data_IF_626049701042
#
_entry.id   IF_626049701042
#
_cell.length_a   1.000
_cell.length_b   1.000
_cell.length_c   1.000
_cell.angle_alpha   90.00
_cell.angle_beta   90.00
_cell.angle_gamma   90.00
#
_symmetry.space_group_name_H-M   'P 1'
#
loop_
_entity.id
_entity.type
_entity.pdbx_description
1 polymer ?
#
# COMPACT_ATOMS: atom_id res chain seq x y z
N UNK A 1 15.09 3.51 36.13
CA UNK A 1 15.24 2.72 35.18
C UNK A 1 13.56 1.86 35.02
N UNK A 2 13.06 2.89 36.47
CA UNK A 2 11.02 2.17 36.37
C UNK A 2 10.79 3.45 35.08
N UNK A 3 10.74 4.58 35.13
CA UNK A 3 10.43 5.51 34.27
C UNK A 3 10.59 5.13 32.72
N UNK A 4 11.91 4.89 32.81
CA UNK A 4 12.49 4.41 31.38
C UNK A 4 11.66 3.31 30.87
N UNK A 5 11.58 2.03 31.51
CA UNK A 5 10.29 0.84 31.59
C UNK A 5 9.08 1.86 30.52
N UNK A 6 8.48 2.70 31.40
CA UNK A 6 6.70 3.03 31.52
C UNK A 6 6.72 3.93 30.27
N UNK A 7 8.07 4.31 29.72
CA UNK A 7 8.15 5.91 28.35
C UNK A 7 8.17 4.68 27.43
N UNK A 8 9.14 3.72 27.49
CA UNK A 8 8.91 2.28 26.51
C UNK A 8 7.73 1.83 26.26
N UNK A 9 6.99 1.43 27.40
CA UNK A 9 5.84 0.89 27.05
C UNK A 9 4.56 1.88 26.32
N UNK A 10 4.77 3.20 26.47
CA UNK A 10 3.91 3.94 26.28
C UNK A 10 3.89 4.23 24.42
N UNK A 11 5.49 4.13 24.16
CA UNK A 11 5.45 4.46 22.79
C UNK A 11 5.12 3.12 21.70
N UNK A 12 5.38 2.24 22.74
CA UNK A 12 4.75 0.81 21.82
C UNK A 12 3.59 0.93 21.61
N UNK A 13 2.73 1.10 22.65
CA UNK A 13 0.71 1.77 22.54
C UNK A 13 1.02 3.03 21.24
N UNK A 14 1.55 3.50 21.05
CA UNK A 14 1.01 4.60 19.49
C UNK A 14 1.07 4.20 18.79
N UNK A 15 2.45 3.21 17.86
CA UNK A 15 2.77 3.16 16.91
C UNK A 15 2.17 1.54 16.69
N UNK A 16 1.14 0.43 17.29
CA UNK A 16 0.27 -0.57 17.24
C UNK A 16 -0.58 -0.05 15.95
N UNK A 17 -1.34 0.85 16.12
CA UNK A 17 -2.65 0.98 15.02
C UNK A 17 -1.98 1.53 14.25
N UNK A 18 -0.67 2.37 13.60
CA UNK A 18 -0.58 2.17 12.39
C UNK A 18 -0.04 1.55 11.41
N UNK A 19 0.43 0.35 12.28
CA UNK A 19 1.00 -0.82 11.54
C UNK A 19 -0.02 -1.88 11.53
N UNK A 20 -0.72 -1.72 11.75
CA UNK A 20 -2.34 -2.76 11.85
C UNK A 20 -3.21 -2.03 10.64
N UNK A 21 -2.92 -0.43 10.63
CA UNK A 21 -3.46 -0.42 9.04
C UNK A 21 -3.11 -0.46 8.15
N UNK A 22 -1.63 -0.43 8.03
CA UNK A 22 -0.94 -0.63 6.40
C UNK A 22 -0.99 -2.37 6.06
N UNK A 23 -1.06 -3.25 7.54
CA UNK A 23 -1.26 -4.38 6.88
C UNK A 23 -2.16 -4.54 6.31
N UNK A 24 -3.66 -4.43 6.87
CA UNK A 24 -4.82 -3.93 6.20
C UNK A 24 -4.95 -3.73 4.95
N UNK A 25 -4.69 -2.57 4.56
CA UNK A 25 -4.19 -1.93 2.98
C UNK A 25 -3.44 -2.68 2.07
N UNK A 26 -2.08 -3.76 2.52
CA UNK A 26 -1.76 -4.75 2.00
C UNK A 26 -2.86 -5.94 1.72
N UNK A 27 -3.62 -6.41 2.62
CA UNK A 27 -4.22 -6.97 2.34
C UNK A 27 -5.65 -7.05 1.41
N UNK A 28 -6.29 -5.89 1.45
CA UNK A 28 -6.82 -5.36 0.39
C UNK A 28 -6.05 -5.70 -0.93
N UNK A 29 -5.06 -4.81 -0.75
CA UNK A 29 -4.29 -5.48 -2.42
C UNK A 29 -4.11 -6.62 -3.07
N UNK A 30 -3.81 -7.54 -2.36
CA UNK A 30 -3.06 -8.59 -2.60
C UNK A 30 -4.89 -9.73 -3.31
N UNK A 31 -6.24 -8.97 -2.08
CA UNK A 31 -7.28 -9.50 -2.19
C UNK A 31 -8.11 -9.20 -3.84
N UNK A 32 -7.52 -7.92 -4.07
CA UNK A 32 -7.94 -7.67 -5.38
C UNK A 32 -6.69 -7.94 -6.20
N UNK A 33 -5.49 -8.36 -6.38
CA UNK A 33 -5.22 -9.09 -7.16
C UNK A 33 -5.91 -10.06 -7.84
N UNK A 34 -6.14 -11.07 -6.56
CA UNK A 34 -6.91 -12.26 -6.71
C UNK A 34 -8.24 -12.49 -7.49
N UNK A 35 -8.83 -11.38 -7.27
CA UNK A 35 -10.51 -11.35 -7.65
C UNK A 35 -10.76 -10.23 -8.18
N UNK A 36 -9.82 -9.41 -8.45
CA UNK A 36 -10.33 -8.26 -9.32
C UNK A 36 -9.05 -8.47 -11.10
N UNK A 37 -8.13 -8.19 -10.32
CA UNK A 37 -6.97 -8.18 -11.29
C UNK A 37 -6.56 -9.42 -11.73
N UNK A 38 -6.54 -10.07 -11.49
CA UNK A 38 -6.47 -11.68 -12.34
C UNK A 38 -7.06 -12.55 -13.32
N UNK A 39 -8.64 -12.28 -13.12
CA UNK A 39 -9.84 -12.98 -14.06
C UNK A 39 -9.96 -12.10 -15.11
N UNK A 40 -9.10 -10.97 -15.06
CA UNK A 40 -8.95 -9.64 -16.42
C UNK A 40 -7.96 -10.18 -17.01
N UNK A 41 -7.00 -10.53 -16.10
CA UNK A 41 -5.54 -10.41 -16.84
C UNK A 41 -5.68 -11.93 -17.23
N UNK A 42 -6.21 -13.14 -17.51
CA UNK A 42 -6.38 -14.68 -17.44
C UNK A 42 -7.58 -14.49 -18.55
N UNK A 43 -8.79 -13.16 -18.64
CA UNK A 43 -9.55 -13.07 -20.12
C UNK A 43 -8.65 -12.80 -21.02
N UNK A 44 -7.87 -12.13 -20.80
CA UNK A 44 -7.13 -11.27 -22.20
C UNK A 44 -6.14 -12.22 -22.18
N UNK A 45 -5.52 -13.77 -21.89
CA UNK A 45 -4.90 -14.56 -22.57
C UNK A 45 -3.61 -14.59 -21.87
N UNK A 46 -3.56 -13.62 -20.27
CA UNK A 46 -2.11 -14.33 -19.75
C UNK A 46 -2.25 -15.55 -18.75
N UNK A 47 -0.92 -16.11 -18.75
CA UNK A 47 -1.04 -16.93 -18.32
C UNK A 47 -0.56 -16.93 -16.61
N UNK A 48 -1.30 -17.79 -15.98
CA UNK A 48 -0.93 -18.06 -14.90
C UNK A 48 0.57 -18.22 -14.24
N UNK A 49 1.14 -18.91 -14.72
CA UNK A 49 2.76 -18.49 -14.74
C UNK A 49 3.79 -17.20 -14.27
N UNK A 50 2.87 -16.40 -15.55
CA UNK A 50 3.32 -14.83 -16.05
C UNK A 50 3.07 -14.37 -14.59
N UNK A 51 1.85 -14.34 -14.53
CA UNK A 51 0.75 -13.53 -13.46
C UNK A 51 1.74 -13.59 -12.01
N UNK A 52 1.71 -14.69 -11.50
CA UNK A 52 2.40 -15.11 -10.18
C UNK A 52 3.59 -14.52 -10.59
N UNK A 53 4.72 -15.02 -11.51
CA UNK A 53 6.27 -14.30 -11.52
C UNK A 53 6.26 -12.82 -11.57
N UNK A 54 5.70 -12.40 -12.41
CA UNK A 54 5.10 -10.55 -11.79
C UNK A 54 4.71 -10.19 -11.08
N UNK A 55 3.93 -10.87 -10.15
CA UNK A 55 3.36 -10.54 -8.72
C UNK A 55 3.93 -10.93 -7.57
N UNK A 56 5.29 -12.17 -7.73
CA UNK A 56 5.82 -12.11 -6.87
C UNK A 56 7.10 -11.36 -5.75
N UNK A 57 6.56 -11.46 -4.39
CA UNK A 57 7.14 -10.39 -3.80
C UNK A 57 6.92 -8.95 -4.22
N UNK A 58 5.55 -8.92 -4.52
CA UNK A 58 5.52 -7.41 -4.93
C UNK A 58 4.83 -7.10 -4.09
N UNK A 59 4.67 -5.52 -3.36
CA UNK A 59 4.29 -5.09 -2.12
C UNK A 59 3.70 -3.20 -2.68
N UNK A 60 3.15 -2.84 -1.55
CA UNK A 60 2.47 -1.34 -1.96
C UNK A 60 4.03 -1.15 -1.76
N UNK A 61 4.06 0.34 -2.44
CA UNK A 61 5.17 1.71 -2.28
C UNK A 61 4.21 2.35 -1.33
N UNK A 62 4.46 2.65 -0.32
CA UNK A 62 4.12 3.60 0.58
C UNK A 62 4.33 4.54 0.50
N UNK A 63 5.23 5.34 -0.05
CA UNK A 63 6.20 6.42 -0.56
C UNK A 63 5.51 7.27 -1.92
N UNK A 64 4.52 6.38 -2.49
CA UNK A 64 3.60 6.86 -3.39
C UNK A 64 3.16 7.94 -3.12
N UNK A 65 3.58 10.03 -3.94
CA UNK A 65 2.71 10.83 -3.62
C UNK A 65 1.38 10.56 -3.53
N UNK A 66 1.07 9.81 -4.47
CA UNK A 66 -0.36 9.88 -4.66
C UNK A 66 -1.18 9.16 -4.31
N UNK A 67 -0.75 8.31 -3.56
CA UNK A 67 -1.18 7.30 -2.55
C UNK A 67 -2.08 7.46 -1.61
N UNK A 68 -3.28 7.15 -2.00
CA UNK A 68 -4.87 7.55 -0.84
C UNK A 68 -4.84 6.30 -0.09
N UNK A 69 -4.30 6.12 1.08
CA UNK A 69 -4.71 5.07 2.05
C UNK A 69 -6.01 5.65 2.30
N UNK A 70 -7.15 4.47 2.81
CA UNK A 70 -8.37 4.25 2.91
C UNK A 70 -7.81 5.24 4.24
N UNK A 71 -8.91 6.72 4.53
CA UNK A 71 -8.90 7.68 5.89
C UNK A 71 -7.54 8.65 5.66
N UNK A 72 -7.37 8.95 4.65
CA UNK A 72 -6.41 9.61 4.50
C UNK A 72 -7.02 10.92 3.48
N UNK A 73 -6.71 12.17 3.78
CA UNK A 73 -7.35 13.17 2.55
C UNK A 73 -5.98 12.84 1.67
N UNK A 74 -6.88 13.24 0.45
CA UNK A 74 -5.72 13.59 -0.73
C UNK A 74 -4.64 14.39 -0.94
N UNK A 75 -3.64 14.91 -1.32
CA UNK A 75 -2.61 15.50 -1.44
C UNK A 75 -2.43 15.97 -2.95
N UNK A 76 -3.56 16.25 -3.02
CA UNK A 76 -3.25 16.84 -4.50
C UNK A 76 -1.97 17.42 -5.14
N UNK A 77 -0.92 16.62 -6.37
CA UNK A 77 0.23 17.02 -6.35
C UNK A 77 -0.12 18.49 -6.65
N UNK A 78 0.70 19.71 -6.51
CA UNK A 78 1.01 20.76 -6.73
C UNK A 78 0.97 20.85 -7.89
N UNK A 79 0.09 21.30 -8.90
CA UNK A 79 -0.09 21.22 -10.72
C UNK A 79 1.23 20.86 -11.05
N UNK A 80 0.92 19.67 -11.60
CA UNK A 80 1.90 19.14 -12.79
C UNK A 80 2.33 19.55 -13.99
N UNK A 81 3.35 20.62 -14.36
CA UNK A 81 3.80 21.13 -15.21
C UNK A 81 4.27 20.65 -15.77
N UNK A 82 4.46 19.97 -17.30
CA UNK A 82 5.37 19.27 -17.99
C UNK A 82 5.63 20.32 -18.82
N UNK A 83 6.57 20.43 -19.27
CA UNK A 83 7.72 21.60 -19.80
C UNK A 83 7.14 21.46 -21.23
N UNK A 84 6.60 20.27 -22.07
CA UNK A 84 6.05 19.57 -22.93
C UNK A 84 4.73 20.05 -23.39
N UNK A 85 3.84 20.18 -22.41
CA UNK A 85 2.54 20.47 -22.99
C UNK A 85 2.29 22.51 -22.32
N UNK A 86 2.94 23.22 -22.70
CA UNK A 86 3.14 24.69 -22.42
C UNK A 86 2.23 25.66 -23.93
#
# INVERSE_FOLDING_TARGET
MRHLLTAFALVLLVSAPALARSQAVERQFRDWLANDLWPQARQRGVSAATFNAAFDGVTLNWKLPDLVPPGTRPETPRKQRQAEFG
#
